data_IF_239204873469
#
_entry.id   IF_239204873469
#
_cell.length_a   1.000
_cell.length_b   1.000
_cell.length_c   1.000
_cell.angle_alpha   90.00
_cell.angle_beta   90.00
_cell.angle_gamma   90.00
#
_symmetry.space_group_name_H-M   'P 1'
#
loop_
_entity.id
_entity.type
_entity.pdbx_description
1 polymer ?
#
# COMPACT_ATOMS: atom_id res chain seq x y z
N UNK A 1 13.83 -0.37 -75.59
CA UNK A 1 13.86 -0.18 -74.03
C UNK A 1 13.71 0.90 -73.31
N UNK A 2 12.78 1.19 -73.14
CA UNK A 2 11.34 1.00 -72.34
C UNK A 2 11.83 1.93 -71.12
N UNK A 3 11.52 2.69 -70.39
CA UNK A 3 11.11 3.27 -69.61
C UNK A 3 11.02 2.26 -68.56
N UNK A 4 10.82 2.64 -66.85
CA UNK A 4 9.97 2.80 -65.97
C UNK A 4 10.57 1.34 -64.71
N UNK A 5 11.78 2.01 -64.39
CA UNK A 5 11.96 1.11 -63.12
C UNK A 5 12.48 2.35 -62.16
N UNK A 6 11.83 3.84 -61.99
CA UNK A 6 11.87 4.65 -60.62
C UNK A 6 10.90 3.85 -59.37
N UNK A 7 10.51 3.71 -58.50
CA UNK A 7 9.82 3.49 -57.39
C UNK A 7 8.82 2.15 -57.47
N UNK A 8 9.21 1.12 -56.63
CA UNK A 8 8.46 0.13 -56.13
C UNK A 8 8.73 0.52 -54.56
N UNK A 9 7.69 0.88 -53.63
CA UNK A 9 7.49 1.13 -52.53
C UNK A 9 7.02 -0.21 -52.20
N UNK A 10 8.08 -0.94 -51.08
CA UNK A 10 8.18 -2.18 -50.48
C UNK A 10 6.75 -1.39 -49.59
N UNK A 11 5.55 -1.72 -49.85
CA UNK A 11 4.27 -1.77 -48.83
C UNK A 11 4.72 -2.74 -48.09
N UNK A 12 5.13 -2.83 -47.16
CA UNK A 12 5.49 -3.76 -45.93
C UNK A 12 3.82 -4.14 -45.52
N UNK A 13 3.08 -4.67 -45.68
CA UNK A 13 2.03 -4.67 -44.73
C UNK A 13 1.90 -5.24 -43.14
N UNK A 14 1.97 -4.67 -42.35
CA UNK A 14 2.18 -4.84 -41.15
C UNK A 14 0.37 -5.33 -40.95
N UNK A 15 0.09 -6.35 -41.04
CA UNK A 15 -1.04 -7.44 -40.75
C UNK A 15 -0.75 -7.56 -39.49
N UNK A 16 -1.59 -7.17 -38.38
CA UNK A 16 -1.71 -7.63 -37.28
C UNK A 16 -1.32 -8.62 -36.72
N UNK A 17 -0.30 -8.30 -35.91
CA UNK A 17 -0.46 -8.72 -34.40
C UNK A 17 -0.04 -8.35 -33.34
N UNK A 18 -0.77 -7.50 -33.27
CA UNK A 18 -1.31 -6.43 -31.66
C UNK A 18 -2.17 -7.32 -30.98
N UNK A 19 -1.73 -8.05 -30.05
CA UNK A 19 -2.73 -8.71 -28.42
C UNK A 19 -2.09 -10.29 -28.14
N UNK A 20 -0.48 -9.97 -28.53
CA UNK A 20 -0.38 -11.34 -27.37
C UNK A 20 1.01 -11.16 -27.05
N UNK A 21 1.80 -9.86 -27.31
CA UNK A 21 3.29 -9.48 -27.10
C UNK A 21 3.13 -8.80 -25.69
N UNK A 22 1.93 -8.03 -25.33
CA UNK A 22 2.35 -6.95 -24.77
C UNK A 22 1.46 -7.66 -23.22
N UNK A 23 1.18 -8.86 -22.83
CA UNK A 23 0.71 -9.70 -21.57
C UNK A 23 2.20 -10.20 -21.16
N UNK A 24 2.79 -10.97 -22.02
CA UNK A 24 4.23 -11.84 -21.39
C UNK A 24 5.37 -10.81 -20.93
N UNK A 25 5.44 -9.45 -21.86
CA UNK A 25 6.50 -9.23 -21.13
C UNK A 25 6.50 -8.60 -19.77
N UNK A 26 5.41 -8.39 -19.67
CA UNK A 26 5.22 -7.71 -18.32
C UNK A 26 5.32 -8.33 -17.20
N UNK A 27 4.20 -9.97 -17.53
CA UNK A 27 4.16 -11.14 -16.58
C UNK A 27 5.45 -11.39 -16.66
N UNK A 28 6.70 -11.28 -17.20
CA UNK A 28 7.70 -11.96 -17.04
C UNK A 28 8.60 -10.72 -16.14
N UNK A 29 9.09 -9.64 -16.45
CA UNK A 29 9.45 -8.57 -15.44
C UNK A 29 8.57 -8.45 -14.12
N UNK A 30 7.47 -8.72 -14.27
CA UNK A 30 6.96 -8.93 -12.86
C UNK A 30 7.27 -10.37 -12.05
N UNK A 31 7.67 -11.72 -12.63
CA UNK A 31 8.06 -12.30 -12.18
C UNK A 31 9.92 -12.30 -12.01
N UNK A 32 10.40 -11.16 -12.85
CA UNK A 32 12.29 -11.05 -12.72
C UNK A 32 11.89 -9.91 -11.11
N UNK A 33 10.86 -9.44 -11.10
CA UNK A 33 10.29 -8.39 -10.27
C UNK A 33 10.36 -9.06 -8.56
N UNK A 34 9.85 -9.91 -8.71
CA UNK A 34 9.02 -10.69 -7.58
C UNK A 34 10.02 -11.40 -6.96
N UNK A 35 10.61 -12.18 -7.91
CA UNK A 35 11.87 -13.08 -7.24
C UNK A 35 13.36 -12.28 -6.79
N UNK A 36 13.70 -11.09 -7.94
CA UNK A 36 14.43 -10.31 -7.23
C UNK A 36 13.93 -9.57 -5.92
N UNK A 37 13.41 -9.02 -5.22
CA UNK A 37 12.70 -8.51 -4.61
C UNK A 37 12.38 -9.19 -3.02
N UNK A 38 13.02 -10.70 -3.32
CA UNK A 38 13.10 -11.19 -1.87
C UNK A 38 11.92 -11.28 -1.57
N UNK A 39 10.27 -12.17 -1.08
CA UNK A 39 9.58 -11.73 -0.54
C UNK A 39 7.84 -12.59 -1.47
N UNK A 40 8.74 -13.99 -1.02
CA UNK A 40 7.06 -14.72 -1.77
C UNK A 40 7.34 -16.61 -2.33
N UNK A 41 7.96 -17.38 -0.99
CA UNK A 41 7.85 -18.32 -1.40
C UNK A 41 6.60 -18.92 -1.28
N UNK A 42 6.05 -19.60 -2.29
CA UNK A 42 4.72 -20.31 -2.62
C UNK A 42 3.85 -20.93 -1.88
N UNK A 43 3.93 -20.17 -0.56
CA UNK A 43 3.36 -21.06 0.56
C UNK A 43 2.33 -19.22 0.85
N UNK A 44 1.30 -19.50 0.65
CA UNK A 44 0.06 -18.46 1.32
C UNK A 44 0.49 -16.88 1.54
N UNK A 45 -0.48 -16.09 0.97
CA UNK A 45 -0.15 -14.32 0.78
C UNK A 45 -0.65 -13.41 2.33
N UNK A 46 -0.62 -14.69 3.40
CA UNK A 46 -0.71 -14.59 4.82
C UNK A 46 0.21 -15.33 5.53
N UNK A 47 1.22 -14.29 5.88
CA UNK A 47 1.87 -14.71 7.05
C UNK A 47 1.76 -14.14 8.89
N UNK A 48 1.51 -15.27 9.44
CA UNK A 48 1.02 -14.53 10.52
C UNK A 48 2.65 -15.05 11.87
N UNK A 49 2.92 -13.57 12.19
CA UNK A 49 3.85 -13.38 13.11
C UNK A 49 3.22 -13.55 14.84
N UNK A 50 4.69 -13.09 15.59
CA UNK A 50 4.08 -13.14 16.87
C UNK A 50 3.27 -12.00 17.31
N UNK A 51 4.08 -10.89 16.73
CA UNK A 51 3.37 -9.64 17.04
C UNK A 51 2.25 -9.14 16.07
N UNK A 52 1.62 -9.79 15.11
CA UNK A 52 1.03 -9.31 13.76
C UNK A 52 0.52 -10.44 12.82
N UNK A 53 0.31 -9.77 11.64
CA UNK A 53 0.34 -10.34 10.62
C UNK A 53 0.60 -9.97 9.18
N UNK A 54 1.03 -10.14 8.27
CA UNK A 54 1.72 -10.09 7.45
C UNK A 54 0.68 -10.22 6.03
N UNK A 55 0.29 -9.61 5.17
CA UNK A 55 -0.62 -9.89 4.00
C UNK A 55 -0.29 -8.83 2.96
N UNK A 56 0.35 -10.46 1.82
CA UNK A 56 0.78 -9.27 0.40
C UNK A 56 -0.21 -9.89 -0.13
N UNK A 57 -1.37 -8.46 -1.00
CA UNK A 57 -2.20 -8.39 -1.61
C UNK A 57 -2.72 -6.85 -1.90
N UNK A 58 -3.29 -7.07 -2.85
CA UNK A 58 -4.10 -5.62 -3.41
C UNK A 58 -5.60 -5.23 -2.66
N UNK A 59 -5.06 -3.90 -2.13
CA UNK A 59 -5.92 -3.99 -1.45
C UNK A 59 -7.15 -2.80 -1.96
N UNK A 60 -6.94 -2.78 -3.23
CA UNK A 60 -8.69 -1.92 -3.66
C UNK A 60 -9.37 -2.79 -4.75
N UNK A 61 -10.13 -2.36 -5.81
CA UNK A 61 -11.07 -3.06 -6.49
C UNK A 61 -11.03 -3.51 -6.96
N UNK A 62 -9.40 -4.07 -7.49
CA UNK A 62 -9.12 -5.56 -8.35
C UNK A 62 -8.69 -6.70 -7.70
N UNK A 63 -8.46 -6.66 -6.15
CA UNK A 63 -8.05 -7.77 -6.23
C UNK A 63 -8.58 -8.66 -6.22
N UNK A 64 -7.92 -10.49 -6.06
CA UNK A 64 -8.52 -11.61 -5.94
C UNK A 64 -9.10 -12.16 -4.85
N UNK A 65 -8.87 -11.21 -3.62
CA UNK A 65 -9.67 -11.42 -2.34
C UNK A 65 -9.86 -10.23 -1.81
N UNK A 66 -10.70 -9.87 -1.18
CA UNK A 66 -10.88 -8.67 0.34
C UNK A 66 -9.95 -8.45 1.59
N UNK A 67 -9.14 -7.54 1.80
CA UNK A 67 -8.49 -8.02 2.81
C UNK A 67 -9.31 -7.88 4.41
N UNK A 68 -10.83 -7.96 4.39
CA UNK A 68 -11.80 -8.22 5.27
C UNK A 68 -11.46 -9.75 5.17
N UNK A 69 -11.77 -10.66 3.60
CA UNK A 69 -11.66 -12.46 4.02
C UNK A 69 -10.12 -12.59 4.35
N UNK A 70 -9.56 -11.88 3.65
CA UNK A 70 -7.69 -12.57 4.16
C UNK A 70 -7.20 -12.59 5.55
N UNK A 71 -7.99 -11.40 6.70
CA UNK A 71 -7.33 -11.37 8.27
C UNK A 71 -8.67 -11.83 8.88
N UNK A 72 -9.67 -12.09 8.40
CA UNK A 72 -10.59 -12.79 9.18
C UNK A 72 -10.37 -13.76 10.61
N UNK A 73 -10.48 -13.28 11.68
CA UNK A 73 -10.14 -13.68 12.72
C UNK A 73 -8.54 -14.18 13.11
N UNK A 74 -7.88 -13.44 12.51
CA UNK A 74 -6.61 -13.58 12.57
C UNK A 74 -6.11 -12.47 13.51
N UNK A 75 -6.59 -11.72 13.47
CA UNK A 75 -5.91 -10.34 14.80
C UNK A 75 -6.09 -10.11 16.07
N UNK A 76 -7.24 -11.33 16.46
CA UNK A 76 -7.83 -11.28 17.58
C UNK A 76 -7.93 -10.47 18.30
N UNK A 77 -8.78 -9.30 17.45
CA UNK A 77 -9.27 -7.88 18.37
C UNK A 77 -10.75 -7.85 18.34
N UNK A 78 -10.95 -6.79 18.97
CA UNK A 78 -12.53 -6.48 19.37
C UNK A 78 -13.05 -5.60 17.89
N UNK A 79 -14.38 -5.75 17.15
CA UNK A 79 -14.37 -5.65 15.83
C UNK A 79 -13.72 -5.79 15.06
N UNK A 80 -12.31 -6.46 15.07
CA UNK A 80 -11.42 -6.87 13.43
C UNK A 80 -11.89 -6.46 11.78
N UNK A 81 -13.16 -6.74 11.74
CA UNK A 81 -13.51 -6.70 10.54
C UNK A 81 -13.51 -4.61 10.21
N UNK A 82 -14.54 -4.59 10.99
CA UNK A 82 -14.58 -3.01 11.31
C UNK A 82 -13.53 -1.92 10.92
N UNK A 83 -12.36 -2.75 11.49
CA UNK A 83 -10.89 -1.75 11.44
C UNK A 83 -10.04 -2.17 10.00
N UNK A 84 -10.84 -3.37 9.89
CA UNK A 84 -10.26 -4.43 8.36
C UNK A 84 -10.99 -3.42 7.21
N UNK A 85 -11.90 -3.26 7.40
CA UNK A 85 -12.98 -2.27 6.09
C UNK A 85 -12.64 -1.11 6.30
N UNK A 86 -12.87 0.37 7.70
CA UNK A 86 -11.94 1.07 7.92
C UNK A 86 -10.94 1.68 6.90
N UNK A 87 -9.75 1.12 6.93
CA UNK A 87 -8.47 0.80 6.69
C UNK A 87 -8.76 0.45 4.91
N UNK A 88 -9.56 -0.48 4.54
CA UNK A 88 -9.41 -0.25 3.19
C UNK A 88 -10.49 0.55 2.99
N UNK A 89 -11.89 0.87 3.01
CA UNK A 89 -12.22 2.39 3.03
C UNK A 89 -11.21 3.48 2.62
N UNK A 90 -10.53 3.52 3.37
CA UNK A 90 -9.69 5.11 3.79
C UNK A 90 -8.37 4.61 2.50
N UNK A 91 -7.76 3.30 1.89
CA UNK A 91 -6.61 3.27 0.98
C UNK A 91 -7.67 3.64 -0.19
N UNK A 92 -8.93 3.28 -0.20
CA UNK A 92 -9.29 3.10 -1.44
C UNK A 92 -9.90 4.44 -2.05
N UNK A 93 -10.39 5.48 -1.30
CA UNK A 93 -11.13 6.38 -1.15
C UNK A 93 -10.31 7.54 -2.20
N UNK A 94 -11.55 8.00 -3.08
CA UNK A 94 -10.87 8.36 -4.24
C UNK A 94 -9.59 9.82 -4.33
N UNK A 95 -8.94 10.21 -5.44
CA UNK A 95 -8.17 10.63 -5.08
C UNK A 95 -8.10 12.01 -5.76
N UNK A 96 -7.73 13.29 -5.61
CA UNK A 96 -7.14 14.03 -6.27
C UNK A 96 -6.34 14.18 -7.18
N UNK A 97 -6.11 15.57 -8.31
CA UNK A 97 -4.62 15.06 -8.92
C UNK A 97 -3.39 15.06 -8.15
N UNK A 98 -3.13 15.71 -7.28
CA UNK A 98 -2.27 15.74 -6.37
C UNK A 98 -2.08 14.51 -6.18
N UNK A 99 -2.88 13.41 -5.79
CA UNK A 99 -2.74 11.97 -5.21
C UNK A 99 -3.19 11.86 -3.47
N UNK A 100 -3.76 13.15 -3.05
CA UNK A 100 -4.04 12.93 -1.58
C UNK A 100 -5.59 12.01 -1.41
N UNK A 101 -5.74 11.37 -0.40
CA UNK A 101 -6.69 11.07 0.18
C UNK A 101 -7.40 12.10 1.13
N UNK A 102 -8.57 12.41 0.62
CA UNK A 102 -9.47 13.32 1.70
C UNK A 102 -10.07 12.36 2.78
N UNK A 103 -9.56 12.72 3.91
CA UNK A 103 -10.15 11.23 5.17
C UNK A 103 -11.03 12.07 6.14
N UNK A 104 -11.71 13.53 5.40
CA UNK A 104 -12.99 14.26 5.94
C UNK A 104 -14.04 13.38 5.95
N UNK A 105 -14.53 12.17 4.98
CA UNK A 105 -15.59 11.69 4.85
C UNK A 105 -15.39 10.81 5.85
N UNK A 106 -14.37 10.42 6.41
CA UNK A 106 -14.53 8.83 8.07
C UNK A 106 -14.22 9.90 9.28
N UNK A 107 -14.29 11.51 8.94
CA UNK A 107 -14.34 12.22 10.11
C UNK A 107 -14.62 11.44 11.57
N UNK A 108 -15.79 10.40 11.68
CA UNK A 108 -16.31 9.43 12.68
C UNK A 108 -15.26 8.89 13.60
N UNK A 109 -14.16 8.20 12.27
CA UNK A 109 -13.17 7.32 13.09
C UNK A 109 -12.49 8.30 13.23
N UNK A 110 -11.81 9.41 13.31
CA UNK A 110 -10.46 9.86 13.24
C UNK A 110 -10.85 10.80 14.76
N UNK A 111 -9.71 10.50 15.40
CA UNK A 111 -8.96 11.36 16.81
C UNK A 111 -9.59 13.42 16.09
N UNK A 112 -9.80 13.52 16.75
CA UNK A 112 -9.87 15.28 16.58
C UNK A 112 -8.86 15.67 16.12
N UNK A 113 -7.34 15.64 16.86
CA UNK A 113 -6.17 15.81 15.79
C UNK A 113 -5.59 14.75 16.25
N UNK A 114 -4.88 14.73 14.59
CA UNK A 114 -3.90 13.70 14.17
C UNK A 114 -2.79 13.94 13.99
N UNK A 115 -1.58 13.59 14.76
CA UNK A 115 -0.11 14.10 14.22
C UNK A 115 -0.15 13.05 13.53
N UNK A 116 0.84 13.77 12.86
CA UNK A 116 1.79 13.54 11.18
C UNK A 116 3.08 13.28 11.39
N UNK A 117 3.77 12.38 11.22
CA UNK A 117 5.35 12.47 11.13
C UNK A 117 6.05 11.63 10.25
N UNK A 118 7.29 12.10 9.71
CA UNK A 118 8.22 11.87 8.58
C UNK A 118 8.87 11.19 9.57
N UNK A 119 8.81 9.49 9.55
CA UNK A 119 10.28 9.25 10.08
C UNK A 119 11.22 8.15 8.84
N UNK A 120 12.20 8.75 9.08
CA UNK A 120 14.09 8.65 8.21
C UNK A 120 14.20 7.27 8.72
N UNK A 121 14.56 6.65 7.78
CA UNK A 121 15.23 4.91 8.43
C UNK A 121 16.05 4.77 7.37
N UNK A 122 17.45 3.83 7.81
CA UNK A 122 18.31 3.19 6.87
C UNK A 122 18.28 2.08 6.73
N UNK A 123 19.21 1.53 5.96
CA UNK A 123 19.76 0.22 5.68
C UNK A 123 18.25 -0.86 5.39
N UNK A 124 18.64 -1.60 5.16
CA UNK A 124 17.19 -2.93 4.41
C UNK A 124 16.58 -3.43 5.75
N UNK A 125 15.65 -2.11 6.24
CA UNK A 125 14.60 -2.21 7.12
C UNK A 125 13.09 -2.98 6.55
N UNK A 126 12.61 -3.79 7.50
CA UNK A 126 11.68 -4.41 7.30
C UNK A 126 10.45 -4.40 7.60
N UNK A 127 9.22 -4.37 6.59
CA UNK A 127 8.25 -3.49 6.94
C UNK A 127 7.86 -3.78 8.50
N UNK A 128 7.48 -2.85 9.70
CA UNK A 128 6.88 -2.97 10.67
C UNK A 128 8.38 -3.35 11.73
N UNK A 129 9.30 -3.30 11.48
CA UNK A 129 10.76 -3.65 12.13
C UNK A 129 11.15 -1.84 12.76
N UNK A 130 10.58 -0.58 12.16
CA UNK A 130 11.32 0.20 12.66
C UNK A 130 10.90 1.16 13.68
N UNK A 131 11.94 1.75 14.43
CA UNK A 131 11.76 2.22 15.77
C UNK A 131 11.12 3.92 15.47
N UNK A 132 10.03 3.65 15.18
CA UNK A 132 9.02 5.43 15.27
C UNK A 132 9.51 6.30 16.44
N UNK A 133 9.13 5.44 17.47
CA UNK A 133 9.49 6.11 18.58
C UNK A 133 10.88 6.74 19.27
N UNK A 134 12.05 6.77 18.05
CA UNK A 134 13.61 6.67 18.47
C UNK A 134 13.51 8.32 18.00
N UNK A 135 12.58 9.06 17.65
CA UNK A 135 12.90 10.66 17.07
C UNK A 135 14.21 11.29 16.94
N UNK A 136 15.45 10.23 16.53
CA UNK A 136 16.71 10.66 16.24
C UNK A 136 16.47 11.06 14.70
N UNK A 137 15.58 10.63 13.97
CA UNK A 137 15.30 10.84 12.47
C UNK A 137 13.60 10.84 12.34
N UNK A 138 12.91 11.22 13.19
CA UNK A 138 11.80 12.06 13.02
C UNK A 138 11.49 13.35 12.92
N UNK A 139 10.47 13.92 11.54
CA UNK A 139 9.86 15.17 11.81
C UNK A 139 8.70 15.10 11.93
N UNK A 140 8.19 15.65 12.85
CA UNK A 140 6.81 16.28 13.15
C UNK A 140 5.88 17.04 12.39
N UNK A 141 5.16 16.89 11.89
CA UNK A 141 4.36 18.09 11.63
C UNK A 141 3.07 18.50 12.32
N UNK A 142 2.62 19.51 11.91
CA UNK A 142 1.64 20.69 12.99
C UNK A 142 0.69 19.67 12.85
N UNK A 143 0.06 19.00 13.72
CA UNK A 143 -1.06 18.15 13.98
C UNK A 143 -2.61 18.59 12.94
N UNK A 144 -3.23 17.27 12.23
CA UNK A 144 -4.47 17.76 11.84
C UNK A 144 -5.77 17.33 12.16
N UNK A 145 -6.16 18.64 12.30
CA UNK A 145 -7.72 18.98 12.56
C UNK A 145 -8.17 17.68 11.63
N UNK A 146 -9.84 16.67 12.23
CA UNK A 146 -9.83 15.81 11.88
C UNK A 146 -11.04 16.09 10.79
N UNK A 147 -12.08 17.57 10.28
CA UNK A 147 -12.21 18.14 9.21
C UNK A 147 -11.64 18.67 7.71
N UNK A 148 -10.20 18.72 7.99
CA UNK A 148 -9.39 19.15 7.36
C UNK A 148 -8.59 18.24 6.73
N UNK A 149 -8.76 16.79 6.93
CA UNK A 149 -7.67 15.71 6.79
C UNK A 149 -7.49 15.35 5.58
N UNK A 150 -5.99 15.46 5.18
CA UNK A 150 -5.42 14.80 3.92
C UNK A 150 -3.96 14.31 3.64
N UNK A 151 -4.28 13.13 3.31
CA UNK A 151 -2.75 12.55 3.39
C UNK A 151 -2.54 12.23 1.88
N UNK A 152 -1.46 12.27 2.12
CA UNK A 152 -0.50 12.44 -0.01
C UNK A 152 -0.12 10.85 0.35
N UNK A 153 -0.01 9.58 -0.48
CA UNK A 153 0.08 8.45 -0.88
C UNK A 153 1.07 8.43 -2.13
N UNK A 154 2.22 9.54 -2.29
CA UNK A 154 3.03 9.65 -3.16
C UNK A 154 4.21 8.40 -2.91
N UNK A 155 4.29 7.46 -3.83
CA UNK A 155 5.18 6.23 -4.25
C UNK A 155 4.49 5.39 -3.50
N UNK A 156 3.19 5.08 -3.15
CA UNK A 156 2.40 4.34 -2.75
C UNK A 156 1.03 4.70 -4.00
N UNK A 157 0.49 3.40 -4.73
CA UNK A 157 -0.37 3.07 -5.63
C UNK A 157 -1.24 2.03 -5.05
N UNK A 158 -1.82 2.08 -4.63
CA UNK A 158 -3.00 0.83 -4.50
C UNK A 158 -4.10 0.47 -5.11
N UNK A 159 -3.77 1.49 -6.48
CA UNK A 159 -4.45 0.47 -7.66
C UNK A 159 -3.35 0.07 -8.48
N UNK A 160 -2.29 -0.23 -8.09
CA UNK A 160 -0.98 -0.71 -8.33
C UNK A 160 -1.42 -1.89 -9.26
N UNK A 161 -1.05 -2.43 -10.36
CA UNK A 161 -1.06 -3.85 -10.60
C UNK A 161 -0.03 -4.89 -9.88
N UNK A 162 0.84 -4.88 -8.68
CA UNK A 162 1.84 -5.40 -8.31
C UNK A 162 1.27 -5.21 -7.02
N UNK A 163 1.01 -6.57 -5.88
CA UNK A 163 0.50 -6.50 -4.97
C UNK A 163 1.55 -5.75 -3.66
N UNK A 164 0.45 -4.91 -2.84
CA UNK A 164 1.21 -4.54 -1.77
C UNK A 164 1.53 -5.03 -0.71
N UNK A 165 2.27 -4.66 0.46
CA UNK A 165 2.46 -5.17 1.61
C UNK A 165 1.55 -4.49 2.99
N UNK A 166 0.49 -5.30 3.64
CA UNK A 166 0.69 -4.43 4.68
C UNK A 166 1.08 -5.79 5.42
N UNK A 167 1.50 -4.56 7.13
CA UNK A 167 1.87 -5.39 8.42
C UNK A 167 0.66 -4.76 9.54
N UNK A 168 -0.15 -5.97 9.69
CA UNK A 168 -0.80 -5.58 11.05
C UNK A 168 -0.85 -5.79 12.39
N UNK A 169 0.28 -5.02 13.17
CA UNK A 169 1.04 -5.16 14.29
C UNK A 169 -0.17 -5.00 15.18
N UNK A 170 -0.12 -5.84 16.40
CA UNK A 170 -1.12 -5.39 17.71
C UNK A 170 -0.09 -5.28 18.69
N UNK A 171 -0.37 -4.02 19.42
CA UNK A 171 0.68 -3.46 20.19
C UNK A 171 -0.15 -4.01 21.25
N UNK A 172 -1.46 -3.92 21.85
CA UNK A 172 -2.65 -4.13 22.22
C UNK A 172 -3.83 -4.59 21.64
N UNK A 173 -4.90 -5.03 22.59
CA UNK A 173 -6.23 -5.19 22.20
C UNK A 173 -6.97 -4.29 21.69
N UNK A 174 -6.45 -2.93 22.02
CA UNK A 174 -7.26 -2.05 21.73
C UNK A 174 -6.15 -1.05 21.30
N UNK A 175 -5.17 -1.41 20.66
CA UNK A 175 -4.08 -0.75 20.12
C UNK A 175 -3.40 -1.07 18.44
N UNK A 176 -3.66 -0.94 17.41
CA UNK A 176 -3.20 -1.30 16.26
C UNK A 176 -2.94 -0.72 15.48
N UNK A 177 -1.20 -0.56 15.02
CA UNK A 177 -0.20 -0.46 13.98
C UNK A 177 -0.73 -1.13 12.24
N UNK A 178 -1.07 -0.31 11.84
CA UNK A 178 -0.96 -0.71 10.03
C UNK A 178 0.19 -0.45 9.51
N UNK A 179 1.07 -1.36 9.07
CA UNK A 179 2.14 -0.86 8.15
C UNK A 179 1.44 -0.94 6.72
N UNK A 180 1.86 0.40 5.68
CA UNK A 180 1.27 -0.40 4.22
C UNK A 180 2.19 0.29 3.55
N UNK A 181 2.84 -0.58 2.83
CA UNK A 181 4.25 -0.14 1.75
C UNK A 181 4.17 -1.31 0.44
N UNK A 182 4.86 -0.96 -0.63
CA UNK A 182 4.84 -1.48 -2.06
C UNK A 182 5.44 -3.25 -1.61
N UNK A 183 6.78 -2.99 -0.71
CA UNK A 183 7.33 -4.07 -0.46
C UNK A 183 7.56 -4.30 0.89
N UNK A 184 7.81 -5.66 1.08
CA UNK A 184 8.17 -5.78 2.71
C UNK A 184 9.26 -5.45 3.04
N UNK A 185 10.76 -5.70 1.99
CA UNK A 185 11.97 -5.27 2.85
C UNK A 185 12.59 -3.75 1.99
N UNK A 186 13.18 -3.08 2.39
CA UNK A 186 13.13 -1.62 2.12
C UNK A 186 11.94 -0.92 1.25
N UNK A 187 11.05 -0.53 1.89
CA UNK A 187 9.90 0.15 1.38
C UNK A 187 9.95 1.86 0.94
N UNK A 188 10.43 2.18 0.63
CA UNK A 188 10.55 3.88 0.04
C UNK A 188 9.84 4.89 0.79
N UNK A 189 8.58 4.49 1.14
CA UNK A 189 7.60 5.46 1.10
C UNK A 189 6.36 4.81 1.89
N UNK A 190 6.62 4.13 2.85
CA UNK A 190 5.42 3.17 3.88
C UNK A 190 4.53 3.92 4.43
N UNK A 191 3.36 4.18 4.74
CA UNK A 191 2.39 4.57 5.23
C UNK A 191 2.19 3.75 6.65
N UNK A 192 2.32 4.27 8.03
CA UNK A 192 2.10 3.81 8.74
C UNK A 192 0.93 4.57 9.67
N UNK A 193 -0.59 3.32 10.06
CA UNK A 193 -1.60 4.09 10.24
C UNK A 193 -2.07 3.72 12.02
N UNK A 194 -2.23 4.23 13.11
CA UNK A 194 -2.45 3.81 14.61
C UNK A 194 -3.35 3.72 14.74
N UNK A 195 -4.20 2.71 14.98
CA UNK A 195 -5.70 2.91 15.49
C UNK A 195 -5.63 2.28 16.84
N UNK A 196 -7.00 3.01 17.42
CA UNK A 196 -7.07 2.79 19.29
C UNK A 196 -8.67 2.52 19.02
N UNK A 197 -8.93 1.74 19.93
CA UNK A 197 -10.34 1.53 19.51
C UNK A 197 -10.88 1.97 21.56
N UNK A 198 -11.45 3.08 21.08
CA UNK A 198 -12.56 3.88 22.21
C UNK A 198 -13.86 4.31 21.78
N UNK A 199 -14.48 3.62 22.73
CA UNK A 199 -16.05 4.18 23.14
C UNK A 199 -17.03 3.09 21.80
N UNK A 200 -16.09 2.09 21.76
CA UNK A 200 -16.91 1.18 20.89
C UNK A 200 -16.61 1.20 19.41
N UNK A 201 -15.43 2.30 18.88
CA UNK A 201 -15.29 1.97 18.01
C UNK A 201 -13.52 2.30 17.58
N UNK A 202 -12.81 1.98 16.66
CA UNK A 202 -11.92 1.91 16.14
C UNK A 202 -11.58 3.52 15.27
N UNK A 203 -10.39 4.29 15.99
CA UNK A 203 -10.73 5.61 15.67
C UNK A 203 -8.96 5.44 15.17
N UNK A 204 -8.59 6.19 14.21
CA UNK A 204 -7.19 6.69 13.50
C UNK A 204 -6.67 7.59 14.40
N UNK A 205 -5.61 7.66 15.33
CA UNK A 205 -5.11 8.50 16.07
C UNK A 205 -3.44 9.39 15.71
N UNK A 206 -2.92 8.57 14.59
CA UNK A 206 -1.65 8.87 14.53
C UNK A 206 -0.97 8.18 13.19
N UNK A 207 -0.80 9.06 12.08
CA UNK A 207 0.51 8.26 10.74
C UNK A 207 1.68 8.68 10.92
N UNK A 208 2.49 8.13 10.40
CA UNK A 208 3.96 8.01 9.93
C UNK A 208 4.13 8.18 8.53
N UNK A 209 4.86 8.78 7.55
CA UNK A 209 5.25 8.35 6.94
C UNK A 209 6.57 8.39 6.77
N UNK A 210 7.19 7.10 6.35
CA UNK A 210 8.60 6.15 5.99
C UNK A 210 9.10 6.75 4.80
N UNK A 211 10.37 7.54 5.03
CA UNK A 211 11.35 7.87 3.87
C UNK A 211 12.89 7.05 4.25
N UNK A 212 13.26 6.48 3.46
CA UNK A 212 14.69 6.36 3.13
C UNK A 212 15.83 7.06 3.51
N UNK A 213 16.84 7.07 4.06
CA UNK A 213 17.63 7.55 3.86
C UNK A 213 18.95 7.12 2.38
#
# INVERSE_FOLDING_TARGET
MKDLIKSIMIVVSIFQMQNCFAEGVEASVRQDIVSMLGGGSENSPVQVETDGVYVDSKVCKNSPSPLTVQLKDRLKIQQDQALIGLFQQILCAPRNDQLDIDLTPFSANLYESIPVEMVMYSRQQELGRWLLDSNEFSVAFAPIHKNQMKINLTGLNPNSSIPAVTFWQTLSPEHIRVWYGQFKMAPSDAIIFDFKFENKKWLLTHIWIGSRI
#
